data_IF_143766532628
#
_entry.id   IF_143766532628
#
_cell.length_a   1.000
_cell.length_b   1.000
_cell.length_c   1.000
_cell.angle_alpha   90.00
_cell.angle_beta   90.00
_cell.angle_gamma   90.00
#
_symmetry.space_group_name_H-M   'P 1'
#
loop_
_entity.id
_entity.type
_entity.pdbx_description
1 polymer ?
#
# COMPACT_ATOMS: atom_id res chain seq x y z
N UNK A 1 3.92 22.12 -7.59
CA UNK A 1 2.15 21.52 -7.94
C UNK A 1 2.08 21.02 -7.01
N UNK A 2 0.51 21.13 -7.16
CA UNK A 2 0.04 19.89 -6.02
C UNK A 2 -1.32 19.07 -6.97
N UNK A 3 -1.44 18.02 -6.93
CA UNK A 3 -2.15 17.01 -7.35
C UNK A 3 -2.99 16.37 -6.60
N UNK A 4 -3.82 14.89 -6.93
CA UNK A 4 -4.18 14.11 -6.19
C UNK A 4 -3.67 12.69 -6.23
N UNK A 5 -3.77 11.65 -5.12
CA UNK A 5 -3.35 10.42 -5.52
C UNK A 5 -4.29 9.94 -6.79
N UNK A 6 -5.71 10.19 -7.37
CA UNK A 6 -6.08 9.40 -7.82
C UNK A 6 -5.40 10.23 -9.52
N UNK A 7 -5.59 11.03 -9.82
CA UNK A 7 -4.69 11.63 -10.95
C UNK A 7 -3.70 11.09 -11.01
N UNK A 8 -2.55 10.52 -10.52
CA UNK A 8 -1.02 10.33 -10.80
C UNK A 8 -1.04 8.88 -10.27
N UNK A 9 -2.47 8.00 -9.85
CA UNK A 9 -2.40 6.20 -9.51
C UNK A 9 -3.24 5.85 -10.03
N UNK A 10 -3.09 4.35 -10.65
CA UNK A 10 -4.53 3.38 -10.91
C UNK A 10 -4.98 3.08 -9.30
N UNK A 11 -5.89 2.66 -9.21
CA UNK A 11 -6.29 2.05 -7.59
C UNK A 11 -7.08 1.15 -8.70
N UNK A 12 -6.27 -0.15 -7.61
CA UNK A 12 -6.65 -1.80 -8.49
C UNK A 12 -7.27 -1.73 -7.18
N UNK A 13 -8.48 -2.86 -7.27
CA UNK A 13 -8.99 -3.75 -6.14
C UNK A 13 -8.51 -4.69 -6.07
N UNK A 14 -8.14 -5.47 -4.68
CA UNK A 14 -7.96 -6.50 -4.68
C UNK A 14 -8.40 -8.44 -5.28
N UNK A 15 -8.10 -8.95 -5.10
CA UNK A 15 -8.62 -10.41 -5.87
C UNK A 15 -9.83 -11.55 -5.00
N UNK A 16 -10.88 -11.28 -5.16
CA UNK A 16 -11.65 -12.70 -4.64
C UNK A 16 -11.02 -13.88 -5.76
N UNK A 17 -11.18 -15.16 -5.01
CA UNK A 17 -10.79 -16.81 -5.14
C UNK A 17 -11.65 -16.54 -6.64
N UNK A 18 -12.85 -16.34 -6.98
CA UNK A 18 -13.54 -16.77 -8.49
C UNK A 18 -13.90 -18.18 -8.57
N UNK A 19 -14.86 -18.40 -9.58
CA UNK A 19 -15.55 -19.74 -9.76
C UNK A 19 -15.08 -20.48 -11.05
N UNK A 20 -14.52 -19.77 -12.00
CA UNK A 20 -13.86 -19.52 -13.55
C UNK A 20 -13.14 -20.40 -13.69
N UNK A 21 -12.41 -22.02 -14.06
CA UNK A 21 -11.32 -21.98 -14.77
C UNK A 21 -10.88 -21.43 -15.82
N UNK A 22 -9.28 -21.30 -16.09
CA UNK A 22 -8.68 -22.47 -15.27
C UNK A 22 -7.99 -21.47 -13.80
N UNK A 23 -7.87 -22.33 -12.89
CA UNK A 23 -6.96 -21.76 -11.55
C UNK A 23 -5.45 -22.01 -11.74
N UNK A 24 -4.91 -20.85 -10.64
CA UNK A 24 -3.82 -20.87 -10.56
C UNK A 24 -3.46 -21.18 -9.04
N UNK A 25 -2.23 -21.27 -8.55
CA UNK A 25 -2.05 -20.94 -7.30
C UNK A 25 -0.80 -20.37 -7.30
N UNK A 26 -1.39 -19.07 -6.45
CA UNK A 26 -1.07 -17.25 -5.85
C UNK A 26 -1.07 -17.25 -4.07
N UNK A 27 0.67 -17.05 -3.92
CA UNK A 27 0.57 -16.26 -2.85
C UNK A 27 -0.31 -15.36 -2.55
N UNK A 28 -0.95 -14.88 -1.68
CA UNK A 28 -1.90 -13.68 -1.39
C UNK A 28 -1.29 -12.94 -0.25
N UNK A 29 -0.65 -11.61 -0.64
CA UNK A 29 -1.12 -10.43 0.95
C UNK A 29 -1.76 -10.39 1.09
N UNK A 30 -2.47 -9.91 2.30
CA UNK A 30 -3.45 -9.54 3.53
C UNK A 30 -3.07 -8.42 4.16
N UNK A 31 -3.94 -8.29 5.06
CA UNK A 31 -3.68 -7.07 6.36
C UNK A 31 -2.98 -8.07 6.99
N UNK A 32 -3.06 -9.53 7.64
CA UNK A 32 -1.91 -9.76 8.50
C UNK A 32 -0.48 -9.99 8.00
N UNK A 33 0.02 -9.63 6.52
CA UNK A 33 1.29 -9.84 6.56
C UNK A 33 1.81 -8.23 6.47
N UNK A 34 0.89 -7.23 7.28
CA UNK A 34 1.66 -6.11 7.41
C UNK A 34 2.39 -5.84 8.98
N UNK A 35 2.87 -5.48 9.08
CA UNK A 35 4.24 -5.39 10.34
C UNK A 35 3.60 -4.21 11.19
N UNK A 36 4.04 -4.02 11.83
CA UNK A 36 3.65 -3.00 12.84
C UNK A 36 5.00 -1.54 12.34
N UNK A 37 5.96 -2.31 12.07
CA UNK A 37 7.11 -1.05 11.20
C UNK A 37 6.90 -1.09 9.88
N UNK A 38 5.19 -1.36 9.29
CA UNK A 38 5.24 -0.75 7.90
C UNK A 38 6.04 -1.72 6.69
N UNK A 39 6.37 -2.85 7.08
CA UNK A 39 7.38 -4.12 6.68
C UNK A 39 5.75 -5.20 5.79
N UNK A 40 6.36 -5.99 4.85
CA UNK A 40 5.10 -6.89 4.55
C UNK A 40 6.13 -8.39 5.15
N UNK A 41 5.66 -9.24 6.28
CA UNK A 41 5.98 -10.65 6.82
C UNK A 41 5.60 -11.60 5.74
N UNK A 42 6.56 -12.19 4.68
CA UNK A 42 6.51 -13.02 3.92
C UNK A 42 6.23 -14.65 4.42
N UNK A 43 6.17 -14.57 5.90
CA UNK A 43 6.47 -15.82 6.45
C UNK A 43 5.14 -16.46 6.78
N UNK A 44 3.81 -15.30 6.35
CA UNK A 44 2.54 -15.89 6.63
C UNK A 44 1.61 -15.66 4.92
N UNK A 45 2.39 -15.78 4.58
CA UNK A 45 1.36 -15.83 2.80
C UNK A 45 0.78 -16.93 2.70
N UNK A 46 -0.65 -16.77 2.80
CA UNK A 46 -1.66 -17.99 2.21
C UNK A 46 -1.46 -17.84 0.68
N UNK A 47 -1.18 -19.37 0.39
CA UNK A 47 -1.06 -19.71 -0.77
C UNK A 47 -2.77 -20.07 -1.43
N UNK A 48 -3.68 -19.50 -2.16
CA UNK A 48 -4.67 -20.11 -2.75
C UNK A 48 -4.91 -20.37 -4.18
N UNK A 49 -5.69 -21.48 -4.61
CA UNK A 49 -6.39 -21.46 -6.14
C UNK A 49 -7.46 -20.22 -6.57
N UNK A 50 -7.05 -19.69 -7.32
CA UNK A 50 -7.75 -18.27 -7.78
C UNK A 50 -7.69 -17.86 -9.24
N UNK A 51 -8.80 -17.44 -9.55
CA UNK A 51 -8.85 -17.35 -11.68
C UNK A 51 -7.62 -17.06 -12.36
N UNK A 52 -7.21 -17.63 -13.00
CA UNK A 52 -5.54 -17.31 -13.58
C UNK A 52 -5.91 -15.84 -14.58
N UNK A 53 -7.67 -15.85 -14.97
CA UNK A 53 -7.54 -14.49 -15.74
C UNK A 53 -7.80 -13.21 -14.27
N UNK A 54 -8.22 -13.32 -12.93
CA UNK A 54 -8.18 -12.58 -12.30
C UNK A 54 -6.83 -12.22 -11.86
N UNK A 55 -5.97 -13.30 -11.37
CA UNK A 55 -4.30 -13.17 -11.15
C UNK A 55 -3.76 -12.07 -12.41
N UNK A 56 -3.81 -12.36 -13.44
CA UNK A 56 -3.46 -11.42 -14.82
C UNK A 56 -3.71 -10.03 -14.15
N UNK A 57 -5.17 -10.18 -14.51
CA UNK A 57 -5.16 -8.32 -13.61
C UNK A 57 -4.52 -7.58 -12.46
N UNK A 58 -4.39 -8.60 -11.36
CA UNK A 58 -4.30 -8.01 -10.33
C UNK A 58 -3.08 -8.92 -9.56
N UNK A 59 -2.03 -8.84 -10.38
CA UNK A 59 -0.45 -9.44 -9.28
C UNK A 59 0.08 -7.69 -8.75
N UNK A 60 0.43 -8.19 -8.16
CA UNK A 60 1.87 -7.33 -7.89
C UNK A 60 3.02 -6.77 -8.90
N UNK A 61 3.28 -5.69 -8.74
CA UNK A 61 4.25 -5.56 -9.55
C UNK A 61 5.37 -4.22 -8.54
N UNK A 62 6.87 -4.66 -8.94
CA UNK A 62 7.85 -3.76 -7.69
C UNK A 62 7.28 -1.75 -7.92
N UNK A 63 7.41 -1.59 -6.99
CA UNK A 63 7.20 -0.10 -6.60
C UNK A 63 5.24 -0.05 -6.66
N UNK A 64 4.43 -1.01 -6.37
CA UNK A 64 3.12 -0.66 -5.75
C UNK A 64 2.73 -0.46 -4.30
N UNK A 65 2.50 0.11 -3.58
CA UNK A 65 1.84 0.69 -2.92
C UNK A 65 0.36 -0.12 -2.91
N UNK A 66 0.18 -1.30 -0.95
CA UNK A 66 -1.01 -2.24 -1.46
C UNK A 66 -1.25 -1.11 0.23
N UNK A 67 -2.76 -1.01 -0.20
CA UNK A 67 -3.05 0.09 1.05
C UNK A 67 -3.91 -0.64 1.86
N UNK A 68 -4.00 -0.66 2.76
CA UNK A 68 -6.17 -0.99 3.90
C UNK A 68 -6.67 -1.09 3.70
N UNK A 69 -7.38 -1.14 3.06
CA UNK A 69 -8.99 -1.05 2.72
C UNK A 69 -10.19 -0.82 3.62
N UNK A 70 -9.94 -2.17 4.27
CA UNK A 70 -10.68 -3.18 4.91
C UNK A 70 -10.36 -3.73 6.33
N UNK A 71 -11.21 -3.45 7.36
CA UNK A 71 -10.51 -4.53 8.79
C UNK A 71 -10.09 -3.32 9.82
N UNK A 72 -9.73 -2.48 9.68
CA UNK A 72 -8.99 -1.60 10.82
C UNK A 72 -10.10 -1.52 12.07
N UNK A 73 -9.45 -0.56 12.69
CA UNK A 73 -9.98 -0.59 14.24
C UNK A 73 -9.84 1.08 14.88
N UNK A 74 -10.62 1.66 15.52
CA UNK A 74 -10.57 2.76 16.06
C UNK A 74 -8.35 3.02 16.34
N UNK A 75 -8.36 1.71 16.87
CA UNK A 75 -6.57 2.07 17.18
C UNK A 75 -5.93 1.84 15.94
N UNK A 76 -6.07 1.25 15.22
CA UNK A 76 -5.28 0.96 13.77
C UNK A 76 -6.35 1.46 12.55
N UNK A 77 -6.81 2.54 12.13
CA UNK A 77 -7.27 2.67 11.30
C UNK A 77 -6.90 2.29 9.96
N UNK A 78 -7.77 2.27 9.00
CA UNK A 78 -7.36 1.35 7.77
C UNK A 78 -6.77 3.21 7.11
N UNK A 79 -6.22 2.09 5.61
CA UNK A 79 -5.28 3.13 4.68
C UNK A 79 -3.95 3.17 4.84
N UNK A 80 -3.55 1.78 5.97
CA UNK A 80 -2.26 1.63 6.06
C UNK A 80 -1.20 1.37 4.54
N UNK A 81 -0.34 2.22 4.31
CA UNK A 81 0.71 1.47 2.98
C UNK A 81 1.43 0.19 3.39
N UNK A 82 1.77 -0.29 2.80
CA UNK A 82 2.98 -1.34 2.60
C UNK A 82 3.31 -1.02 0.95
N UNK A 83 4.56 -0.45 0.88
CA UNK A 83 5.54 -0.56 -0.42
C UNK A 83 5.58 -1.95 -0.66
N UNK A 84 5.76 -2.38 -1.92
CA UNK A 84 5.92 -3.56 -2.01
C UNK A 84 7.26 -3.69 -3.16
N UNK A 85 8.78 -4.32 -2.50
CA UNK A 85 9.83 -4.23 -2.95
C UNK A 85 10.00 -5.76 -3.42
N UNK A 86 9.38 -6.00 -4.45
CA UNK A 86 9.60 -7.91 -4.53
C UNK A 86 9.58 -8.14 -6.20
N UNK A 87 9.48 -9.24 -6.62
CA UNK A 87 9.62 -9.51 -8.01
C UNK A 87 8.32 -9.96 -8.70
N UNK A 88 7.84 -8.86 -9.90
CA UNK A 88 6.65 -8.58 -10.44
C UNK A 88 5.59 -10.02 -10.35
N UNK A 89 4.67 -9.87 -10.47
CA UNK A 89 3.51 -11.20 -10.54
C UNK A 89 3.87 -12.29 -10.27
N UNK A 90 4.64 -12.29 -8.66
CA UNK A 90 4.53 -13.79 -7.75
C UNK A 90 3.40 -13.55 -6.91
N UNK A 91 3.11 -12.36 -6.68
CA UNK A 91 2.05 -12.33 -5.43
C UNK A 91 0.88 -11.34 -5.89
N UNK A 92 -0.50 -11.61 -5.78
CA UNK A 92 -1.78 -11.33 -5.46
C UNK A 92 -1.86 -10.28 -3.88
N UNK A 93 -3.01 -9.72 -3.97
CA UNK A 93 -3.21 -9.24 -2.75
C UNK A 93 -5.24 -9.38 -2.60
N UNK A 94 -5.41 -9.14 -1.30
CA UNK A 94 -6.71 -9.40 -0.73
C UNK A 94 -7.21 -8.50 -0.87
N UNK A 95 -8.69 -9.02 -1.02
CA UNK A 95 -10.21 -8.10 -1.38
C UNK A 95 -10.26 -7.07 -0.15
N UNK A 96 -9.55 -6.97 0.81
CA UNK A 96 -9.56 -5.87 2.25
C UNK A 96 -8.50 -4.93 1.81
N UNK A 97 -7.84 -5.42 0.63
CA UNK A 97 -6.85 -4.52 0.10
C UNK A 97 -7.06 -3.69 -0.82
N UNK A 98 -6.42 -3.03 -1.33
CA UNK A 98 -6.01 -2.16 -2.68
C UNK A 98 -5.05 -2.23 -3.47
N UNK A 99 -4.47 -1.86 -4.25
CA UNK A 99 -2.91 -1.23 -4.68
C UNK A 99 -3.54 0.10 -5.35
N UNK A 100 -2.36 0.53 -5.13
CA UNK A 100 -1.87 2.15 -5.90
C UNK A 100 -0.84 2.05 -6.90
N UNK A 101 -1.20 2.09 -7.97
CA UNK A 101 -0.01 1.68 -8.97
C UNK A 101 0.16 3.11 -9.75
N UNK A 102 1.40 3.52 -9.55
CA UNK A 102 1.75 5.20 -10.48
C UNK A 102 1.97 4.86 -11.78
N UNK A 103 1.60 5.91 -12.62
CA UNK A 103 0.72 6.17 -13.87
C UNK A 103 2.15 6.32 -14.33
N UNK A 104 2.73 7.47 -14.09
CA UNK A 104 3.64 8.52 -14.20
C UNK A 104 5.09 8.20 -13.16
N UNK A 105 6.17 6.93 -13.82
CA UNK A 105 7.30 6.80 -12.46
C UNK A 105 8.43 8.25 -12.68
N UNK A 106 8.64 8.23 -13.99
CA UNK A 106 9.58 9.78 -14.16
C UNK A 106 8.81 10.60 -13.31
N UNK A 107 7.37 11.38 -12.89
CA UNK A 107 7.32 12.29 -12.58
C UNK A 107 6.47 12.06 -11.05
N UNK A 108 6.31 10.88 -10.62
CA UNK A 108 6.19 10.97 -9.24
C UNK A 108 6.95 9.38 -8.71
N UNK A 109 8.07 9.55 -7.55
CA UNK A 109 8.83 7.96 -7.27
C UNK A 109 7.84 7.44 -6.27
N UNK A 110 7.59 6.23 -6.42
CA UNK A 110 6.48 5.35 -5.47
C UNK A 110 7.46 5.59 -3.85
N UNK A 111 8.46 5.38 -3.80
CA UNK A 111 8.79 5.95 -2.38
C UNK A 111 8.56 6.96 -1.73
N UNK A 112 8.90 8.11 -2.59
CA UNK A 112 8.24 9.71 -2.28
C UNK A 112 6.86 9.34 -1.64
N UNK A 113 5.82 8.76 -2.55
CA UNK A 113 4.25 8.79 -2.13
C UNK A 113 3.82 7.81 -1.03
N UNK A 114 4.83 6.78 -0.67
CA UNK A 114 4.84 5.82 0.64
C UNK A 114 5.12 6.64 1.94
N UNK A 115 6.14 7.30 1.73
CA UNK A 115 6.21 8.11 2.96
C UNK A 115 5.73 9.39 3.15
N UNK A 116 4.95 9.80 2.31
CA UNK A 116 3.58 10.95 1.98
C UNK A 116 3.03 10.53 2.79
N UNK A 117 2.60 9.05 2.38
CA UNK A 117 0.93 8.68 2.86
C UNK A 117 1.18 7.86 4.24
N UNK A 118 2.24 7.65 4.79
CA UNK A 118 2.59 6.83 5.78
C UNK A 118 2.98 8.30 6.60
N UNK A 119 3.07 9.27 6.15
CA UNK A 119 2.86 10.60 7.45
C UNK A 119 1.91 10.95 7.72
N UNK A 120 1.15 11.06 6.50
CA UNK A 120 -0.43 10.92 6.92
C UNK A 120 -0.67 10.13 7.85
N UNK A 121 -0.93 9.14 7.39
CA UNK A 121 -1.56 7.89 8.67
C UNK A 121 -1.12 7.92 9.90
N UNK A 122 0.27 8.42 10.29
CA UNK A 122 0.96 8.76 11.44
C UNK A 122 0.49 9.78 12.05
N UNK A 123 0.13 11.01 11.55
CA UNK A 123 -0.86 11.96 12.20
C UNK A 123 -1.97 12.04 12.62
N UNK A 124 -2.02 10.21 11.86
CA UNK A 124 -3.75 10.04 12.46
C UNK A 124 -5.01 10.67 11.51
N UNK A 125 -4.54 11.07 10.31
CA UNK A 125 -5.64 11.89 9.15
C UNK A 125 -6.13 11.04 8.96
N UNK A 126 -5.98 9.65 8.36
CA UNK A 126 -6.96 8.60 8.12
C UNK A 126 -8.01 8.09 8.56
N UNK A 127 -8.29 8.54 9.80
CA UNK A 127 -9.33 8.10 10.98
C UNK A 127 -10.69 9.18 10.05
N UNK A 128 -10.58 10.51 9.64
CA UNK A 128 -11.64 11.41 9.25
C UNK A 128 -11.48 10.31 7.58
N UNK A 129 -10.74 9.39 7.10
CA UNK A 129 -11.37 8.90 5.75
C UNK A 129 -11.91 7.43 5.70
N UNK A 130 -12.34 7.15 7.63
CA UNK A 130 -12.86 5.99 7.60
C UNK A 130 -14.63 5.70 7.45
N UNK A 131 -15.75 4.81 7.12
CA UNK A 131 -16.70 4.55 8.06
C UNK A 131 -16.55 3.42 9.20
N UNK A 132 -17.05 3.42 10.01
CA UNK A 132 -17.29 2.82 10.98
C UNK A 132 -18.63 2.04 10.87
N UNK A 133 -19.06 0.96 10.01
CA UNK A 133 -20.32 -0.02 10.64
C UNK A 133 -19.73 -0.85 11.54
N UNK A 134 -20.88 -1.98 12.38
CA UNK A 134 -20.44 -2.51 13.28
C UNK A 134 -19.51 -3.57 13.51
N UNK A 135 -18.25 -3.13 14.07
CA UNK A 135 -17.00 -3.56 14.20
C UNK A 135 -15.60 -3.29 13.09
N UNK A 136 -16.25 -3.18 11.89
CA UNK A 136 -15.52 -3.39 10.62
C UNK A 136 -15.18 -2.03 9.84
N UNK A 137 -14.17 -1.20 10.17
CA UNK A 137 -13.98 -0.07 9.30
C UNK A 137 -13.58 -0.33 8.13
N UNK A 138 -14.49 0.71 7.17
CA UNK A 138 -13.55 0.32 6.12
C UNK A 138 -13.76 1.85 4.80
N UNK A 139 -12.25 1.75 4.59
CA UNK A 139 -11.50 3.36 4.23
C UNK A 139 -13.07 3.61 2.96
N UNK A 140 -12.94 5.29 3.27
CA UNK A 140 -13.95 5.84 2.32
C UNK A 140 -12.91 6.27 1.13
N UNK A 141 -13.37 5.85 -0.20
CA UNK A 141 -12.02 5.65 -1.07
C UNK A 141 -12.05 7.04 -1.71
N UNK A 142 -12.92 7.68 -1.88
CA UNK A 142 -13.03 9.02 -2.88
C UNK A 142 -12.40 9.76 -2.08
N UNK A 143 -12.45 9.92 -0.21
CA UNK A 143 -11.43 10.70 0.48
C UNK A 143 -10.22 10.52 0.31
N UNK A 144 -9.58 8.94 0.61
CA UNK A 144 -8.28 9.21 0.16
C UNK A 144 -7.98 9.03 -1.27
N UNK A 145 -8.50 8.79 -2.25
CA UNK A 145 -7.97 9.10 -3.71
C UNK A 145 -7.60 10.48 -3.93
N UNK A 146 -8.85 11.08 -3.18
CA UNK A 146 -8.40 13.10 -3.44
C UNK A 146 -7.94 13.42 -2.34
N UNK A 147 -6.82 12.71 -1.44
CA UNK A 147 -6.04 13.57 -0.94
C UNK A 147 -4.79 14.22 -1.45
N UNK A 148 -4.46 15.07 -1.30
CA UNK A 148 -4.14 16.57 -2.37
C UNK A 148 -2.07 15.65 -1.71
N UNK A 149 -2.01 15.67 -3.32
CA UNK A 149 -0.30 15.20 -2.90
C UNK A 149 0.60 16.40 -3.88
N UNK A 150 1.57 16.85 -2.40
CA UNK A 150 2.75 17.87 -2.83
C UNK A 150 3.41 17.25 -3.93
N UNK A 151 3.58 17.28 -4.87
CA UNK A 151 4.48 17.19 -6.05
C UNK A 151 5.37 17.72 -6.54
N UNK A 152 6.84 17.69 -5.96
CA UNK A 152 8.15 18.72 -5.93
C UNK A 152 8.74 17.98 -7.15
N UNK A 153 9.65 18.26 -7.72
CA UNK A 153 10.84 18.05 -9.05
C UNK A 153 11.20 16.97 -8.51
N UNK A 154 11.05 15.98 -9.32
CA UNK A 154 11.67 14.41 -9.21
C UNK A 154 12.96 14.25 -8.52
N UNK A 155 13.89 15.13 -8.73
CA UNK A 155 15.26 15.36 -7.76
C UNK A 155 14.95 15.54 -6.19
N UNK A 156 14.25 16.50 -6.32
CA UNK A 156 13.52 16.57 -5.21
C UNK A 156 13.05 15.72 -4.01
N UNK A 157 12.27 14.86 -4.94
CA UNK A 157 11.68 13.75 -4.42
C UNK A 157 13.21 12.77 -3.80
N UNK A 158 13.50 12.62 -4.97
CA UNK A 158 14.81 11.91 -4.24
C UNK A 158 15.40 11.97 -3.29
N UNK A 159 16.16 13.73 -3.30
CA UNK A 159 16.51 14.43 -1.88
C UNK A 159 15.84 14.02 -0.74
N UNK A 160 14.17 14.27 -0.66
CA UNK A 160 13.95 14.06 0.58
C UNK A 160 13.97 12.56 0.83
N UNK A 161 13.81 11.42 0.28
CA UNK A 161 13.56 9.86 0.19
C UNK A 161 14.86 9.84 0.95
N UNK A 162 16.26 10.26 0.41
CA UNK A 162 17.26 9.99 1.07
C UNK A 162 17.93 10.46 2.10
N UNK A 163 17.15 11.92 2.74
CA UNK A 163 17.17 12.13 3.97
C UNK A 163 16.15 11.40 4.68
N UNK A 164 15.16 11.22 4.64
CA UNK A 164 14.09 9.80 5.56
C UNK A 164 15.10 8.56 5.09
N UNK A 165 15.72 8.12 4.80
CA UNK A 165 16.00 6.97 4.72
C UNK A 165 17.40 6.80 5.67
N UNK A 166 18.03 7.90 4.97
CA UNK A 166 19.85 7.92 6.30
C UNK A 166 19.02 8.44 7.62
N UNK A 167 18.00 9.26 7.89
CA UNK A 167 17.35 9.35 9.38
C UNK A 167 17.11 7.92 9.92
N UNK A 168 16.38 6.82 9.37
CA UNK A 168 15.58 5.95 9.61
C UNK A 168 16.68 4.75 9.76
N UNK A 169 18.12 5.16 9.30
CA UNK A 169 19.27 4.21 9.61
C UNK A 169 19.63 4.32 10.49
N UNK A 170 19.99 5.69 10.75
CA UNK A 170 20.72 6.46 12.14
C UNK A 170 19.66 5.94 13.69
N UNK A 171 18.01 5.88 13.41
CA UNK A 171 17.51 5.31 14.71
C UNK A 171 17.87 3.84 14.81
N UNK A 172 17.83 3.25 13.73
CA UNK A 172 17.88 1.72 13.74
C UNK A 172 19.41 1.09 14.54
N UNK A 173 20.21 2.45 14.13
CA UNK A 173 21.69 2.20 14.45
C UNK A 173 21.54 2.09 16.04
N UNK A 174 20.90 3.09 16.47
CA UNK A 174 20.55 3.48 17.90
C UNK A 174 20.08 2.32 18.64
N UNK A 175 19.23 2.48 17.99
CA UNK A 175 18.04 1.07 18.78
C UNK A 175 18.82 -0.28 19.26
N UNK A 176 19.68 -0.66 18.17
CA UNK A 176 20.58 -1.56 18.41
C UNK A 176 21.18 -1.87 19.36
N UNK A 177 21.87 -0.38 19.75
CA UNK A 177 22.85 0.10 20.48
C UNK A 177 22.03 0.17 21.88
N UNK A 178 21.35 0.35 22.39
CA UNK A 178 20.06 0.01 23.64
C UNK A 178 19.80 -1.08 23.97
#
# INVERSE_FOLDING_TARGET
MITSISEMCENINGLWKGKKEPFVKVGVIRNANFTKDFKLDYSKIEYIDVEERAFKKRHLLNGDLIVEKSGGSDNNPVGRAILYEGKDAIFSFSNFTMVLRIHYKDVLSYKYLYYYIMSKYQKGEMRLMQTQTTGLHNLILDKYLDIPLCLPPYQEQQRIINKIEETFGVLDLIQKNL
#
